data_IF_556950597548
#
_entry.id   IF_556950597548
#
_cell.length_a   1.000
_cell.length_b   1.000
_cell.length_c   1.000
_cell.angle_alpha   90.00
_cell.angle_beta   90.00
_cell.angle_gamma   90.00
#
_symmetry.space_group_name_H-M   'P 1'
#
loop_
_entity.id
_entity.type
_entity.pdbx_description
1 polymer ?
#
# COMPACT_ATOMS: atom_id res chain seq x y z
N UNK A 1 17.39 34.70 13.99
CA UNK A 1 17.23 34.01 12.47
C UNK A 1 15.65 34.04 12.69
N UNK A 2 15.37 34.28 11.21
CA UNK A 2 13.52 34.90 10.83
C UNK A 2 12.77 33.62 11.31
N UNK A 3 11.98 33.33 12.03
CA UNK A 3 10.77 32.14 12.71
C UNK A 3 9.96 31.72 11.25
N UNK A 4 9.73 33.11 10.96
CA UNK A 4 8.73 32.92 9.69
C UNK A 4 9.35 32.17 8.22
N UNK A 5 10.63 32.89 7.82
CA UNK A 5 10.68 31.74 7.01
C UNK A 5 11.32 29.87 6.94
N UNK A 6 11.54 29.90 8.12
CA UNK A 6 11.63 28.16 8.53
C UNK A 6 9.86 27.84 8.66
N UNK A 7 8.86 28.56 9.16
CA UNK A 7 7.77 28.40 9.14
C UNK A 7 7.04 28.06 7.46
N UNK A 8 7.71 28.62 6.49
CA UNK A 8 7.82 28.78 4.81
C UNK A 8 8.38 27.68 4.62
N UNK A 9 9.62 27.38 4.95
CA UNK A 9 10.24 25.86 4.37
C UNK A 9 9.86 24.47 4.92
N UNK A 10 9.00 24.85 6.11
CA UNK A 10 8.11 23.61 6.71
C UNK A 10 7.33 23.40 5.86
N UNK A 11 6.44 24.42 5.71
CA UNK A 11 5.33 24.00 4.65
C UNK A 11 5.63 23.86 3.57
N UNK A 12 6.06 24.32 2.78
CA UNK A 12 7.07 23.46 1.74
C UNK A 12 7.31 22.23 1.33
N UNK A 13 7.88 21.51 2.88
CA UNK A 13 8.51 20.36 3.23
C UNK A 13 7.21 19.54 3.58
N UNK A 14 6.01 19.67 3.80
CA UNK A 14 4.82 19.12 4.08
C UNK A 14 4.10 19.13 2.80
N UNK A 15 3.72 20.42 2.06
CA UNK A 15 3.14 20.08 1.05
C UNK A 15 4.33 19.19 -0.11
N UNK A 16 5.44 18.89 0.00
CA UNK A 16 5.95 17.52 -0.63
C UNK A 16 5.92 16.15 -0.16
N UNK A 17 5.73 16.22 0.80
CA UNK A 17 5.58 14.86 1.78
C UNK A 17 3.75 14.83 1.33
N UNK A 18 3.28 15.41 1.43
CA UNK A 18 1.76 15.24 0.92
C UNK A 18 1.67 14.55 -0.27
N UNK A 19 2.32 15.48 -1.29
CA UNK A 19 2.36 15.10 -2.94
C UNK A 19 2.36 13.66 -2.79
N UNK A 20 4.24 13.11 -2.50
CA UNK A 20 4.70 11.78 -2.38
C UNK A 20 3.55 10.95 -1.67
N UNK A 21 2.90 11.36 -0.68
CA UNK A 21 1.91 10.58 0.11
C UNK A 21 0.65 10.33 -0.58
N UNK A 22 0.03 10.91 -1.57
CA UNK A 22 -1.45 10.95 -2.43
C UNK A 22 -0.77 9.95 -3.32
N UNK A 23 0.34 9.85 -4.13
CA UNK A 23 1.16 9.67 -5.20
C UNK A 23 1.44 8.48 -4.56
N UNK A 24 1.91 7.71 -3.69
CA UNK A 24 2.79 6.51 -3.58
C UNK A 24 1.63 5.35 -2.57
N UNK A 25 1.08 5.94 -1.67
CA UNK A 25 0.15 5.31 -1.10
C UNK A 25 -1.35 4.95 -1.31
N UNK A 26 -2.16 3.82 -1.45
CA UNK A 26 -3.20 3.41 -2.06
C UNK A 26 -4.35 4.37 -1.11
N UNK A 27 -4.09 3.90 0.02
CA UNK A 27 -4.74 4.37 1.25
C UNK A 27 -3.77 5.41 2.00
N UNK A 28 -4.38 6.94 2.47
CA UNK A 28 -4.08 7.33 3.39
C UNK A 28 -5.22 8.21 4.06
N UNK A 29 -4.62 8.76 5.23
CA UNK A 29 -5.54 9.88 6.39
C UNK A 29 -6.36 10.82 5.18
N UNK A 30 -7.07 10.79 4.70
CA UNK A 30 -7.61 12.17 3.72
C UNK A 30 -7.83 13.33 4.87
N UNK A 31 -8.16 13.28 5.87
CA UNK A 31 -8.55 13.93 6.97
C UNK A 31 -7.21 14.87 7.25
N UNK A 32 -6.53 14.19 8.48
CA UNK A 32 -5.22 14.32 8.28
C UNK A 32 -4.48 15.69 7.32
N UNK A 33 -4.30 15.23 6.21
CA UNK A 33 -3.87 15.65 5.03
C UNK A 33 -4.80 17.49 4.90
N UNK A 34 -5.89 17.07 4.82
CA UNK A 34 -6.81 18.51 4.39
C UNK A 34 -6.57 19.34 5.76
N UNK A 35 -6.39 19.07 7.11
CA UNK A 35 -6.30 19.33 8.08
C UNK A 35 -4.98 20.23 7.83
N UNK A 36 -4.08 19.32 7.94
CA UNK A 36 -2.42 19.99 7.80
C UNK A 36 -2.65 21.44 6.66
N UNK A 37 -3.02 20.75 5.15
CA UNK A 37 -3.43 22.02 4.09
C UNK A 37 -4.29 23.48 4.55
N UNK A 38 -5.05 23.21 5.32
CA UNK A 38 -5.71 23.99 5.97
C UNK A 38 -5.01 25.16 6.56
N UNK A 39 -4.40 24.45 7.62
CA UNK A 39 -3.68 25.28 8.58
C UNK A 39 -2.08 26.07 7.74
N UNK A 40 -1.50 25.51 6.72
CA UNK A 40 -0.93 26.06 5.98
C UNK A 40 -1.24 27.08 5.39
N UNK A 41 -2.44 26.85 4.94
CA UNK A 41 -3.30 27.87 3.55
C UNK A 41 -3.09 29.21 4.66
N UNK A 42 -4.10 29.01 5.95
CA UNK A 42 -4.29 29.97 6.89
C UNK A 42 -3.03 30.69 7.80
N UNK A 43 -2.02 29.99 7.71
CA UNK A 43 -0.45 30.51 8.08
C UNK A 43 -0.08 31.56 7.19
N UNK A 44 0.06 30.79 6.00
CA UNK A 44 0.33 31.96 4.43
C UNK A 44 -0.59 33.48 4.20
N UNK A 45 -1.68 33.37 5.00
CA UNK A 45 -2.76 34.61 4.35
C UNK A 45 -2.38 35.36 5.87
N UNK A 46 -2.05 34.89 6.85
CA UNK A 46 -1.70 35.82 8.06
C UNK A 46 -0.50 36.28 7.59
N UNK A 47 0.75 35.12 7.10
CA UNK A 47 2.18 35.68 6.62
C UNK A 47 2.19 36.99 5.58
N UNK A 48 1.33 37.06 4.52
CA UNK A 48 0.97 38.04 3.47
C UNK A 48 0.18 39.08 4.28
N UNK A 49 -0.73 39.07 5.22
CA UNK A 49 -1.30 40.25 5.97
C UNK A 49 -0.20 40.78 6.45
N UNK A 50 0.61 40.46 6.93
CA UNK A 50 1.48 41.28 7.90
C UNK A 50 3.18 41.40 6.89
N UNK A 51 3.23 41.15 5.97
CA UNK A 51 4.28 41.55 5.05
C UNK A 51 4.15 42.07 3.85
N UNK A 52 4.23 43.69 4.37
CA UNK A 52 4.52 44.86 3.55
C UNK A 52 5.15 44.33 1.76
N UNK A 53 6.27 43.37 2.31
CA UNK A 53 7.72 43.27 1.09
C UNK A 53 7.90 41.72 1.29
N UNK A 54 7.85 41.26 -0.17
CA UNK A 54 8.22 39.92 0.51
C UNK A 54 10.16 40.01 0.42
N UNK A 55 11.10 39.58 1.11
CA UNK A 55 12.25 39.40 0.46
C UNK A 55 12.67 38.13 -0.76
N UNK A 56 13.27 38.17 -1.32
CA UNK A 56 13.96 37.11 -2.47
C UNK A 56 13.68 35.72 -1.86
N UNK A 57 14.41 35.48 -0.59
CA UNK A 57 14.47 34.15 -0.48
C UNK A 57 13.14 33.26 0.23
N UNK A 58 11.49 34.55 0.27
CA UNK A 58 10.71 34.30 0.79
C UNK A 58 9.56 34.37 -0.03
N UNK A 59 9.89 35.35 -1.78
CA UNK A 59 9.48 34.80 -3.17
C UNK A 59 9.84 33.57 -3.34
N UNK A 60 10.85 33.13 -3.34
CA UNK A 60 11.51 31.87 -3.93
C UNK A 60 10.66 30.35 -3.09
N UNK A 61 10.19 30.73 -1.67
CA UNK A 61 9.51 29.84 -1.37
C UNK A 61 7.91 30.32 -1.69
N UNK A 62 7.49 30.90 -1.40
CA UNK A 62 6.11 31.45 -2.24
C UNK A 62 5.67 30.77 -3.69
N UNK A 63 6.46 31.07 -4.32
CA UNK A 63 6.63 30.31 -5.60
C UNK A 63 6.78 29.07 -5.60
N UNK A 64 7.57 28.63 -4.95
CA UNK A 64 7.96 26.95 -4.93
C UNK A 64 6.23 26.17 -4.11
N UNK A 65 5.85 26.88 -2.93
CA UNK A 65 4.74 26.52 -1.96
C UNK A 65 3.31 26.35 -3.47
N UNK A 66 3.37 27.62 -4.28
CA UNK A 66 2.51 27.64 -5.27
C UNK A 66 2.06 26.44 -6.02
N UNK A 67 3.77 26.34 -7.05
CA UNK A 67 3.78 25.58 -7.60
C UNK A 67 3.35 23.49 -7.20
N UNK A 68 3.72 23.52 -5.98
CA UNK A 68 3.34 21.98 -4.84
C UNK A 68 2.15 22.15 -4.76
N UNK A 69 1.22 23.44 -4.22
CA UNK A 69 -0.35 23.33 -4.03
C UNK A 69 -0.99 22.98 -5.08
N UNK A 70 -0.71 23.40 -6.65
CA UNK A 70 -1.20 23.39 -7.99
C UNK A 70 -0.70 21.59 -8.39
N UNK A 71 0.41 21.13 -8.20
CA UNK A 71 0.50 19.74 -8.32
C UNK A 71 -0.28 19.42 -7.53
N UNK A 72 -0.47 19.31 -5.97
CA UNK A 72 -1.39 18.55 -5.11
C UNK A 72 -2.62 18.69 -5.88
N UNK A 73 -3.32 19.96 -6.42
CA UNK A 73 -4.63 19.64 -6.85
C UNK A 73 -4.91 19.10 -8.06
N UNK A 74 -4.04 18.58 -9.03
CA UNK A 74 -3.97 18.03 -10.12
C UNK A 74 -4.43 16.98 -9.68
N UNK A 75 -2.79 16.20 -8.80
CA UNK A 75 -3.11 14.90 -8.76
C UNK A 75 -4.06 14.34 -7.78
N UNK A 76 -5.14 15.31 -6.88
CA UNK A 76 -5.95 15.15 -6.51
C UNK A 76 -7.45 14.90 -7.66
N UNK A 77 -7.80 15.52 -8.47
CA UNK A 77 -8.50 15.60 -9.27
C UNK A 77 -8.50 14.82 -10.11
N UNK A 78 -7.33 14.19 -10.50
CA UNK A 78 -6.93 12.95 -11.25
C UNK A 78 -6.88 11.47 -10.80
N UNK A 79 -6.68 11.43 -9.31
CA UNK A 79 -6.77 10.25 -8.49
C UNK A 79 -8.72 10.13 -8.05
N UNK A 80 -9.31 11.41 -8.32
CA UNK A 80 -10.91 11.03 -8.10
C UNK A 80 -11.24 11.17 -9.11
N UNK A 81 -10.99 11.04 -10.77
CA UNK A 81 -11.69 10.75 -12.07
C UNK A 81 -11.07 9.22 -11.51
N UNK A 82 -9.94 8.86 -11.57
CA UNK A 82 -9.77 7.55 -11.77
C UNK A 82 -10.74 6.42 -11.12
N UNK A 83 -10.92 7.31 -9.48
CA UNK A 83 -11.80 6.22 -8.44
C UNK A 83 -13.09 6.32 -9.04
N UNK A 84 -13.74 7.56 -9.49
CA UNK A 84 -14.97 7.29 -10.28
C UNK A 84 -15.17 6.71 -11.41
N UNK A 85 -14.19 6.65 -12.30
CA UNK A 85 -14.69 5.95 -13.15
C UNK A 85 -14.07 4.13 -13.51
N UNK A 86 -13.59 3.85 -12.22
CA UNK A 86 -13.13 2.50 -11.96
C UNK A 86 -15.09 2.06 -11.08
N UNK A 87 -15.01 3.19 -10.12
CA UNK A 87 -16.43 2.79 -9.72
C UNK A 87 -17.79 2.83 -10.85
N UNK A 88 -17.61 3.24 -11.67
CA UNK A 88 -18.52 3.26 -12.92
C UNK A 88 -18.77 2.16 -13.23
N UNK A 89 -17.28 1.38 -13.98
CA UNK A 89 -17.35 0.32 -14.44
C UNK A 89 -17.51 -0.73 -13.69
N UNK A 90 -17.39 -0.67 -12.19
CA UNK A 90 -17.72 -1.65 -11.64
C UNK A 90 -18.97 -1.82 -10.95
N UNK A 91 -19.96 -0.78 -11.61
CA UNK A 91 -21.18 -0.42 -11.00
C UNK A 91 -21.72 -1.37 -12.18
N UNK A 92 -21.18 -1.04 -14.46
CA UNK A 92 -21.97 -1.47 -15.12
C UNK A 92 -21.84 -2.91 -14.77
N UNK A 93 -22.98 -3.28 -15.21
CA UNK A 93 -23.70 -4.61 -14.83
C UNK A 93 -23.51 -5.87 -16.07
N UNK A 94 -22.32 -5.70 -16.84
CA UNK A 94 -21.26 -6.50 -17.45
C UNK A 94 -20.30 -6.75 -17.24
N UNK A 95 -19.34 -6.06 -16.42
CA UNK A 95 -18.34 -6.63 -15.36
C UNK A 95 -18.70 -7.03 -14.35
N UNK A 96 -19.81 -7.66 -13.98
CA UNK A 96 -20.30 -7.95 -12.51
C UNK A 96 -20.88 -9.75 -13.29
N UNK A 97 -21.39 -9.79 -14.48
CA UNK A 97 -21.97 -10.90 -15.99
C UNK A 97 -20.15 -11.56 -15.62
N UNK A 98 -19.43 -10.81 -16.27
CA UNK A 98 -17.68 -11.12 -16.21
C UNK A 98 -17.38 -11.82 -14.91
N UNK A 99 -17.47 -11.51 -13.76
CA UNK A 99 -16.94 -11.27 -12.74
C UNK A 99 -17.73 -12.98 -11.53
N UNK A 100 -19.15 -12.91 -12.66
CA UNK A 100 -19.86 -13.98 -12.17
C UNK A 100 -19.50 -15.18 -12.59
N UNK A 101 -19.04 -15.19 -14.10
CA UNK A 101 -19.01 -16.43 -15.24
C UNK A 101 -17.12 -16.79 -15.02
N UNK A 102 -16.34 -15.77 -14.17
CA UNK A 102 -15.21 -15.89 -13.80
C UNK A 102 -15.07 -16.21 -12.67
N UNK A 103 -15.03 -17.61 -12.01
CA UNK A 103 -15.08 -18.14 -11.06
C UNK A 103 -13.98 -17.89 -9.84
N UNK A 104 -13.93 -16.14 -9.53
CA UNK A 104 -13.07 -16.07 -8.33
C UNK A 104 -14.40 -15.70 -7.66
N UNK A 105 -14.21 -16.52 -6.28
CA UNK A 105 -14.74 -17.16 -4.61
C UNK A 105 -14.70 -15.57 -4.20
N UNK A 106 -15.51 -14.62 -3.54
CA UNK A 106 -15.90 -14.40 -2.42
C UNK A 106 -14.90 -13.30 -2.17
N UNK A 107 -14.12 -12.31 -2.51
CA UNK A 107 -13.31 -11.20 -2.01
C UNK A 107 -13.94 -10.81 -0.85
N UNK A 108 -14.43 -11.96 -0.32
CA UNK A 108 -14.40 -10.62 1.18
C UNK A 108 -13.78 -12.12 2.57
N UNK A 109 -12.87 -12.97 2.00
CA UNK A 109 -12.02 -13.70 2.87
C UNK A 109 -10.62 -13.05 3.06
N UNK A 110 -10.76 -11.90 3.15
CA UNK A 110 -8.55 -11.14 3.64
C UNK A 110 -8.58 -11.61 4.54
N UNK A 111 -9.06 -12.69 5.62
CA UNK A 111 -8.65 -13.47 6.61
C UNK A 111 -9.23 -14.76 6.90
N UNK A 112 -9.45 -15.05 6.43
CA UNK A 112 -9.86 -16.85 6.06
C UNK A 112 -8.63 -17.80 6.41
N UNK A 113 -8.63 -17.98 7.49
CA UNK A 113 -7.41 -19.05 7.67
C UNK A 113 -7.79 -20.18 6.65
N UNK A 114 -6.75 -20.88 5.63
CA UNK A 114 -6.85 -22.49 5.07
C UNK A 114 -7.57 -23.20 5.32
N UNK A 115 -8.16 -24.31 5.77
CA UNK A 115 -8.65 -25.12 6.05
C UNK A 115 -7.65 -26.45 6.00
N UNK A 116 -7.72 -27.09 7.71
CA UNK A 116 -6.66 -27.97 7.95
C UNK A 116 -6.46 -29.13 7.21
N UNK A 117 -7.58 -29.32 6.18
CA UNK A 117 -7.25 -29.89 5.10
C UNK A 117 -6.27 -29.57 3.91
N UNK A 118 -6.67 -28.33 3.48
CA UNK A 118 -5.65 -27.83 2.62
C UNK A 118 -4.57 -27.71 2.83
N UNK A 119 -4.29 -27.03 4.22
CA UNK A 119 -3.23 -27.02 5.06
C UNK A 119 -2.28 -28.68 5.12
N UNK A 120 -2.81 -29.40 5.77
CA UNK A 120 -2.28 -30.99 5.84
C UNK A 120 -1.61 -31.33 3.90
N UNK A 121 -2.25 -31.23 2.92
CA UNK A 121 -2.05 -31.26 1.23
C UNK A 121 -0.89 -30.45 1.26
N UNK A 122 -0.76 -29.31 1.99
CA UNK A 122 0.33 -27.98 1.01
C UNK A 122 1.53 -28.19 2.15
N UNK A 123 1.80 -29.00 3.18
CA UNK A 123 2.71 -29.35 4.18
C UNK A 123 2.70 -30.73 3.75
N UNK A 124 2.42 -31.84 3.77
CA UNK A 124 2.26 -32.89 2.96
C UNK A 124 3.56 -32.69 1.52
N UNK A 125 3.14 -32.00 0.81
CA UNK A 125 3.83 -31.76 -0.60
C UNK A 125 5.54 -31.43 -0.09
N UNK A 126 5.37 -30.30 1.05
CA UNK A 126 6.61 -29.05 1.30
C UNK A 126 7.40 -30.27 1.65
N UNK A 127 7.13 -31.37 2.38
CA UNK A 127 7.90 -31.81 3.47
C UNK A 127 8.49 -33.33 2.68
N UNK A 128 7.54 -33.80 1.39
CA UNK A 128 8.57 -34.37 0.32
C UNK A 128 9.17 -33.53 -0.12
N UNK A 129 9.18 -32.24 -0.68
CA UNK A 129 10.34 -31.32 -0.77
C UNK A 129 11.17 -30.44 -0.32
N UNK A 130 11.21 -31.27 0.98
CA UNK A 130 11.87 -30.31 2.28
C UNK A 130 13.21 -29.88 1.53
N UNK A 131 14.16 -30.74 0.85
CA UNK A 131 15.39 -30.11 -0.01
C UNK A 131 15.08 -28.66 -0.92
N UNK A 132 14.55 -29.33 -1.62
CA UNK A 132 14.24 -28.25 -2.54
C UNK A 132 12.49 -27.18 -2.61
N UNK A 133 12.11 -26.42 -2.17
CA UNK A 133 10.80 -26.58 -1.62
C UNK A 133 10.01 -25.52 -2.70
N UNK A 134 10.45 -25.57 -3.73
CA UNK A 134 10.72 -24.66 -4.92
C UNK A 134 9.34 -25.33 -5.91
N UNK A 135 8.16 -24.91 -6.04
CA UNK A 135 7.18 -25.08 -6.88
C UNK A 135 7.57 -25.16 -8.72
N UNK A 136 7.07 -25.97 -9.68
CA UNK A 136 7.50 -25.93 -10.85
C UNK A 136 5.56 -25.88 -11.31
N UNK A 137 5.41 -25.50 -12.71
CA UNK A 137 4.56 -25.81 -13.42
C UNK A 137 3.36 -26.90 -12.92
N UNK A 138 3.76 -28.07 -12.48
CA UNK A 138 3.41 -29.23 -12.79
C UNK A 138 2.70 -29.53 -10.99
N UNK A 139 4.07 -29.31 -10.60
CA UNK A 139 3.56 -29.06 -8.63
C UNK A 139 2.39 -28.20 -8.30
N UNK A 140 2.40 -26.89 -9.02
CA UNK A 140 1.41 -25.71 -8.69
C UNK A 140 0.09 -26.37 -9.00
N UNK A 141 -0.35 -27.03 -10.27
CA UNK A 141 -1.38 -27.45 -10.61
C UNK A 141 -1.97 -28.47 -10.36
N UNK A 142 -0.86 -29.64 -9.32
CA UNK A 142 -1.38 -30.56 -9.00
C UNK A 142 -1.80 -29.99 -7.51
N UNK A 143 -1.13 -28.92 -6.64
CA UNK A 143 -1.59 -28.68 -5.54
C UNK A 143 -3.31 -27.46 -5.78
N UNK A 144 -3.07 -26.73 -6.90
CA UNK A 144 -4.19 -26.15 -7.04
C UNK A 144 -5.05 -27.16 -7.31
N UNK A 145 -5.64 -28.08 -7.98
CA UNK A 145 -6.41 -29.62 -8.12
C UNK A 145 -6.91 -29.74 -6.59
N UNK A 146 -6.02 -30.37 -6.03
CA UNK A 146 -6.04 -31.22 -4.53
C UNK A 146 -6.73 -30.11 -3.52
N UNK A 147 -6.50 -28.87 -3.72
CA UNK A 147 -6.60 -27.83 -2.80
C UNK A 147 -7.94 -26.98 -2.68
N UNK A 148 -7.79 -27.13 -4.03
CA UNK A 148 -8.92 -25.99 -4.80
C UNK A 148 -8.67 -24.50 -4.56
N UNK A 149 -7.29 -24.05 -3.90
CA UNK A 149 -6.68 -23.20 -3.69
C UNK A 149 -6.57 -22.32 -5.44
N UNK A 150 -6.44 -20.95 -5.51
CA UNK A 150 -5.77 -20.37 -6.77
C UNK A 150 -4.35 -20.89 -6.86
N UNK A 151 -3.63 -20.49 -8.14
CA UNK A 151 -2.07 -20.78 -7.95
C UNK A 151 -1.40 -19.48 -7.50
N UNK A 152 -1.93 -18.69 -7.35
CA UNK A 152 -1.47 -17.34 -6.76
C UNK A 152 -1.14 -18.07 -5.01
N UNK A 153 -2.57 -18.27 -4.53
CA UNK A 153 -2.37 -18.86 -2.84
C UNK A 153 -1.72 -19.71 -2.60
N UNK A 154 -1.33 -21.03 -3.66
CA UNK A 154 -0.19 -21.78 -3.26
C UNK A 154 1.18 -21.52 -3.42
N UNK A 155 1.39 -20.37 -4.72
CA UNK A 155 2.95 -19.85 -4.53
C UNK A 155 2.92 -19.30 -3.43
N UNK A 156 2.27 -18.25 -2.50
CA UNK A 156 2.68 -17.39 -1.61
C UNK A 156 2.28 -18.19 -0.35
N UNK A 157 1.62 -19.66 0.04
CA UNK A 157 1.64 -20.18 0.74
C UNK A 157 3.21 -20.84 0.57
N UNK A 158 3.71 -21.57 -0.47
CA UNK A 158 5.00 -22.25 -0.23
C UNK A 158 6.00 -20.99 0.00
N UNK A 159 6.07 -19.97 -0.54
CA UNK A 159 7.03 -19.13 -0.31
C UNK A 159 6.84 -18.50 1.17
N UNK A 160 5.90 -18.44 1.80
CA UNK A 160 5.39 -18.33 2.85
C UNK A 160 6.59 -19.50 3.87
N UNK A 161 6.18 -20.84 4.07
CA UNK A 161 6.55 -21.72 4.42
C UNK A 161 8.46 -21.77 4.49
N UNK A 162 8.83 -21.97 3.34
CA UNK A 162 10.41 -21.22 3.29
C UNK A 162 11.08 -20.29 4.23
N UNK A 163 10.00 -19.17 4.25
CA UNK A 163 10.49 -17.96 5.24
C UNK A 163 10.33 -18.20 6.42
N UNK A 164 9.50 -18.85 7.16
CA UNK A 164 8.74 -18.87 8.19
C UNK A 164 10.01 -20.36 8.83
N UNK A 165 10.67 -21.40 8.12
CA UNK A 165 11.43 -22.32 8.15
C UNK A 165 12.64 -21.80 8.30
N UNK A 166 13.29 -21.00 7.50
CA UNK A 166 14.51 -20.14 7.61
C UNK A 166 14.73 -19.49 8.75
N UNK A 167 13.68 -18.82 9.44
CA UNK A 167 13.54 -18.14 10.62
C UNK A 167 13.18 -18.33 12.09
N UNK A 168 13.19 -20.25 11.33
CA UNK A 168 12.50 -21.04 12.74
C UNK A 168 13.71 -21.61 13.05
N UNK A 169 14.81 -20.48 13.45
CA UNK A 169 16.13 -21.74 13.47
C UNK A 169 16.24 -21.68 15.40
N UNK A 170 15.63 -22.66 15.85
CA UNK A 170 15.94 -22.82 17.79
C UNK A 170 17.09 -22.41 18.00
N UNK A 171 17.02 -21.33 19.12
CA UNK A 171 18.35 -20.52 19.61
C UNK A 171 19.09 -21.50 20.59
N UNK A 172 20.45 -21.67 19.84
CA UNK A 172 21.63 -22.37 20.09
C UNK A 172 21.43 -22.97 21.33
N UNK A 173 21.31 -22.13 22.39
CA UNK A 173 20.80 -22.03 23.79
C UNK A 173 20.00 -23.72 24.61
N UNK A 174 18.87 -23.60 23.31
CA UNK A 174 17.78 -24.62 23.79
C UNK A 174 18.32 -25.80 22.32
N UNK A 175 19.02 -26.21 22.11
CA UNK A 175 19.68 -27.28 21.14
C UNK A 175 19.60 -28.36 21.96
N UNK A 176 20.15 -28.36 23.27
CA UNK A 176 21.12 -29.07 24.32
C UNK A 176 20.09 -29.75 25.20
N UNK A 177 18.87 -28.75 25.23
CA UNK A 177 17.95 -28.96 25.75
C UNK A 177 16.41 -29.89 25.08
N UNK A 178 16.94 -30.37 23.97
CA UNK A 178 16.39 -31.41 23.00
C UNK A 178 17.08 -32.37 22.69
N UNK A 179 18.09 -33.04 23.38
CA UNK A 179 18.20 -33.92 22.93
C UNK A 179 17.52 -35.64 23.95
#
# INVERSE_FOLDING_TARGET
>A
MNSQIESLRLIELHLRMHLTKICTFPVFDAQQVREDIEAHTRFVEIFLDRAPYLRDGEVILMESISALARSLLLVCNERLYVHNKISQLLQDSSAKQLIARGNFGDVNSSNAKFSDAQTRILDDWYDANYEHPYLNACSTEYLHQQTRLSHTQVKNWVSNKRRKEKNSKISKELESFLK
#
